data_IF_275194266161
#
_entry.id   IF_275194266161
#
_cell.length_a   1.000
_cell.length_b   1.000
_cell.length_c   1.000
_cell.angle_alpha   90.00
_cell.angle_beta   90.00
_cell.angle_gamma   90.00
#
_symmetry.space_group_name_H-M   'P 1'
#
loop_
_entity.id
_entity.type
_entity.pdbx_description
1 polymer ?
#
# COMPACT_ATOMS: atom_id res chain seq x y z
N UNK A 1 -37.10 5.64 -22.07
CA UNK A 1 -36.78 6.64 -22.58
C UNK A 1 -35.29 6.92 -21.16
N UNK A 2 -35.59 6.82 -20.26
CA UNK A 2 -34.72 7.14 -19.17
C UNK A 2 -34.22 5.91 -18.88
N UNK A 3 -34.60 5.09 -18.72
CA UNK A 3 -33.35 3.89 -18.82
C UNK A 3 -32.25 3.60 -19.76
N UNK A 4 -32.87 3.96 -21.02
CA UNK A 4 -31.58 3.98 -21.61
C UNK A 4 -30.54 5.22 -21.96
N UNK A 5 -31.09 5.99 -21.77
CA UNK A 5 -30.05 7.55 -21.40
C UNK A 5 -29.27 7.38 -20.07
N UNK A 6 -29.41 6.51 -19.07
CA UNK A 6 -28.89 6.14 -18.16
C UNK A 6 -27.78 5.09 -18.54
N UNK A 7 -28.28 4.45 -18.81
CA UNK A 7 -27.36 3.15 -19.43
C UNK A 7 -26.43 3.99 -20.62
N UNK A 8 -26.17 4.42 -21.34
CA UNK A 8 -25.56 5.01 -22.37
C UNK A 8 -24.41 6.00 -21.86
N UNK A 9 -25.53 6.88 -20.96
CA UNK A 9 -24.03 7.48 -19.88
C UNK A 9 -23.06 6.94 -19.11
N UNK A 10 -23.71 5.74 -18.06
CA UNK A 10 -22.95 5.10 -17.26
C UNK A 10 -21.75 4.50 -18.60
N UNK A 11 -22.43 4.13 -20.02
CA UNK A 11 -21.45 3.40 -20.28
C UNK A 11 -20.76 4.36 -21.18
N UNK A 12 -20.78 5.44 -21.45
CA UNK A 12 -19.80 6.21 -22.09
C UNK A 12 -18.81 6.88 -20.77
N UNK A 13 -19.12 7.04 -19.42
CA UNK A 13 -18.53 7.50 -18.38
C UNK A 13 -17.47 6.49 -18.51
N UNK A 14 -17.67 5.17 -18.04
CA UNK A 14 -16.90 4.14 -18.37
C UNK A 14 -15.54 3.89 -18.95
N UNK A 15 -16.41 4.31 -20.70
CA UNK A 15 -15.48 4.36 -21.48
C UNK A 15 -14.13 5.31 -21.70
N UNK A 16 -15.01 6.58 -21.11
CA UNK A 16 -14.38 7.57 -21.08
C UNK A 16 -13.22 7.30 -19.86
N UNK A 17 -13.36 7.18 -18.86
CA UNK A 17 -12.39 6.89 -17.62
C UNK A 17 -11.31 5.36 -18.06
N UNK A 18 -11.82 4.38 -18.23
CA UNK A 18 -10.70 3.79 -19.31
C UNK A 18 -10.20 4.15 -20.12
N UNK A 19 -10.08 5.10 -20.97
CA UNK A 19 -9.67 5.19 -21.99
C UNK A 19 -8.57 6.56 -21.20
N UNK A 20 -8.91 7.33 -20.38
CA UNK A 20 -7.98 8.09 -19.47
C UNK A 20 -7.07 7.13 -18.61
N UNK A 21 -7.69 6.53 -17.89
CA UNK A 21 -6.49 5.83 -17.30
C UNK A 21 -5.75 4.73 -17.98
N UNK A 22 -6.23 4.62 -19.32
CA UNK A 22 -5.22 3.75 -20.23
C UNK A 22 -4.61 4.81 -20.50
N UNK A 23 -4.39 5.49 -21.21
CA UNK A 23 -3.52 6.86 -21.84
C UNK A 23 -2.75 7.54 -20.72
N UNK A 24 -2.89 7.54 -18.97
CA UNK A 24 -2.46 7.75 -18.44
C UNK A 24 -1.34 6.79 -17.89
N UNK A 25 -1.89 5.31 -17.95
CA UNK A 25 -0.70 4.19 -18.19
C UNK A 25 0.11 4.10 -18.69
N UNK A 26 -0.10 4.79 -20.33
CA UNK A 26 0.88 3.82 -21.26
C UNK A 26 1.79 5.22 -21.21
N UNK A 27 1.52 6.72 -20.69
CA UNK A 27 2.22 7.70 -20.57
C UNK A 27 3.23 7.45 -19.53
N UNK A 28 2.63 6.69 -18.43
CA UNK A 28 3.41 6.91 -17.49
C UNK A 28 4.40 5.36 -17.43
N UNK A 29 3.91 4.18 -18.71
CA UNK A 29 4.69 3.23 -18.67
C UNK A 29 5.89 3.60 -19.29
N UNK A 30 5.41 4.68 -20.66
CA UNK A 30 6.76 4.83 -21.77
C UNK A 30 7.45 5.49 -20.86
N UNK A 31 6.94 6.72 -20.02
CA UNK A 31 7.86 7.63 -18.69
C UNK A 31 9.22 6.77 -18.13
N UNK A 32 8.39 5.51 -17.49
CA UNK A 32 8.96 4.82 -16.71
C UNK A 32 9.89 3.82 -17.82
N UNK A 33 9.81 3.27 -19.12
CA UNK A 33 10.62 3.05 -19.93
C UNK A 33 11.51 3.77 -20.04
N UNK A 34 11.60 4.49 -20.80
CA UNK A 34 12.33 5.54 -21.08
C UNK A 34 13.37 6.14 -19.66
N UNK A 35 13.23 5.99 -18.85
CA UNK A 35 13.77 6.39 -17.53
C UNK A 35 14.33 5.06 -17.04
N UNK A 36 13.56 3.49 -16.97
CA UNK A 36 14.33 2.54 -17.00
C UNK A 36 15.84 1.97 -17.86
N UNK A 37 15.51 2.97 -19.15
CA UNK A 37 16.61 2.47 -20.32
C UNK A 37 17.71 3.29 -19.89
N UNK A 38 17.86 4.97 -19.57
CA UNK A 38 18.77 4.97 -18.67
C UNK A 38 18.93 5.22 -17.85
N UNK A 39 18.83 4.81 -16.71
CA UNK A 39 19.01 4.51 -15.47
C UNK A 39 19.75 2.85 -15.81
N UNK A 40 19.53 1.83 -16.30
CA UNK A 40 19.92 0.60 -17.02
C UNK A 40 21.10 1.18 -17.70
N UNK A 41 21.60 2.11 -18.50
CA UNK A 41 22.83 2.80 -19.17
C UNK A 41 23.71 3.25 -18.25
N UNK A 42 23.13 3.92 -17.64
CA UNK A 42 23.95 4.76 -15.99
C UNK A 42 24.27 3.48 -15.12
N UNK A 43 23.39 2.28 -14.99
CA UNK A 43 24.15 1.57 -13.92
C UNK A 43 25.52 0.12 -14.69
N UNK A 44 25.23 -0.05 -15.96
CA UNK A 44 25.84 -0.82 -16.76
C UNK A 44 27.23 -0.02 -16.34
N UNK A 45 27.50 0.97 -16.47
CA UNK A 45 29.05 1.47 -16.12
C UNK A 45 28.99 2.64 -14.39
N UNK A 46 28.26 1.80 -14.07
CA UNK A 46 28.33 2.12 -12.11
C UNK A 46 28.10 0.56 -11.50
N UNK A 47 28.98 0.14 -11.16
CA UNK A 47 28.89 -1.17 -10.04
C UNK A 47 27.54 -0.86 -9.31
N UNK A 48 26.86 -1.69 -8.56
CA UNK A 48 26.24 -1.51 -7.96
C UNK A 48 26.55 -2.00 -6.32
N UNK A 49 26.85 -1.44 -5.76
CA UNK A 49 27.23 -1.71 -4.51
C UNK A 49 26.24 -2.58 -3.42
N UNK A 50 26.90 -3.78 -3.11
CA UNK A 50 25.91 -4.54 -1.98
C UNK A 50 25.44 -3.55 -0.97
N UNK A 51 24.49 -4.05 -0.28
CA UNK A 51 24.24 -3.47 0.98
C UNK A 51 24.76 -4.21 2.35
N UNK A 52 25.47 -3.16 2.96
CA UNK A 52 26.36 -3.23 4.23
C UNK A 52 25.74 -4.49 5.19
N UNK A 53 25.23 -4.77 5.09
CA UNK A 53 24.04 -6.30 5.79
C UNK A 53 24.02 -7.32 4.95
N UNK A 54 24.28 -7.21 3.67
CA UNK A 54 24.20 -8.08 2.79
C UNK A 54 25.17 -9.75 2.60
N UNK A 55 25.10 -10.96 3.01
CA UNK A 55 25.88 -12.14 2.62
C UNK A 55 25.43 -12.96 1.97
N UNK A 56 26.29 -12.92 0.77
CA UNK A 56 26.23 -13.52 -0.56
C UNK A 56 27.32 -14.56 -0.57
N UNK A 57 27.33 -15.48 -1.89
CA UNK A 57 28.46 -16.04 -2.11
C UNK A 57 29.31 -15.22 -2.91
N UNK A 58 30.40 -15.33 -2.77
CA UNK A 58 31.96 -14.46 -3.69
C UNK A 58 31.67 -15.34 -4.99
N UNK A 59 30.94 -14.12 -5.93
CA UNK A 59 31.72 -14.90 -7.27
C UNK A 59 31.94 -14.04 -8.61
N UNK A 60 33.08 -14.21 -9.64
CA UNK A 60 33.29 -13.49 -10.55
C UNK A 60 32.06 -12.95 -11.52
N UNK A 61 32.71 -11.87 -11.91
CA UNK A 61 31.91 -11.03 -12.68
C UNK A 61 31.78 -11.50 -13.83
N UNK A 62 30.88 -12.10 -14.22
CA UNK A 62 31.16 -12.07 -16.19
C UNK A 62 31.45 -10.58 -16.80
N UNK A 63 31.33 -9.37 -16.46
CA UNK A 63 31.37 -8.53 -17.33
C UNK A 63 32.36 -7.40 -16.78
N UNK A 64 32.63 -7.36 -15.51
CA UNK A 64 33.67 -6.98 -14.79
C UNK A 64 34.78 -7.15 -14.28
N UNK A 65 35.03 -8.87 -14.50
CA UNK A 65 35.85 -9.30 -13.87
C UNK A 65 36.39 -9.23 -12.66
N UNK A 66 35.66 -8.92 -11.64
CA UNK A 66 35.76 -8.43 -9.94
C UNK A 66 34.67 -8.85 -9.55
N UNK A 67 35.22 -9.23 -8.06
CA UNK A 67 34.89 -10.32 -7.00
C UNK A 67 33.80 -10.16 -6.46
N UNK A 68 31.82 -10.75 -6.79
CA UNK A 68 30.58 -9.79 -6.49
C UNK A 68 30.20 -10.76 -5.26
N UNK A 69 29.54 -10.18 -4.35
CA UNK A 69 28.57 -11.25 -3.61
C UNK A 69 27.27 -11.27 -4.56
N UNK A 70 26.99 -12.50 -4.68
CA UNK A 70 26.03 -13.24 -5.69
C UNK A 70 24.84 -14.14 -4.36
N UNK A 71 23.53 -13.94 -4.44
CA UNK A 71 22.86 -14.80 -3.31
C UNK A 71 22.92 -15.99 -3.13
N UNK A 72 23.21 -16.87 -2.49
CA UNK A 72 23.99 -18.24 -2.78
C UNK A 72 23.00 -19.08 -2.99
N UNK A 73 21.55 -18.99 -2.87
CA UNK A 73 20.35 -20.15 -3.85
C UNK A 73 19.55 -19.76 -3.75
N UNK A 74 18.84 -19.60 -4.73
CA UNK A 74 17.49 -18.59 -5.49
C UNK A 74 16.14 -19.11 -4.89
N UNK A 75 16.20 -20.98 -4.23
CA UNK A 75 15.03 -21.25 -4.09
C UNK A 75 14.37 -20.69 -2.63
N UNK A 76 16.01 -20.68 -1.48
CA UNK A 76 15.96 -20.44 0.03
C UNK A 76 15.26 -18.82 0.23
N UNK A 77 15.77 -17.90 -0.93
CA UNK A 77 15.54 -16.54 -1.42
C UNK A 77 13.82 -16.77 -1.75
N UNK A 78 13.36 -17.18 -2.81
CA UNK A 78 11.74 -17.16 -2.85
C UNK A 78 10.96 -17.87 -1.61
N UNK A 79 11.44 -19.05 -0.91
CA UNK A 79 10.80 -19.44 0.29
C UNK A 79 11.01 -18.14 1.31
N UNK A 80 11.90 -17.17 1.80
CA UNK A 80 11.60 -16.09 2.69
C UNK A 80 11.24 -15.05 2.32
N UNK A 81 10.59 -14.66 1.08
CA UNK A 81 9.47 -13.60 0.39
C UNK A 81 8.23 -14.35 0.61
N UNK A 82 8.34 -15.93 0.01
CA UNK A 82 6.94 -16.30 0.30
C UNK A 82 6.05 -16.31 1.86
N UNK A 83 7.52 -16.50 2.98
CA UNK A 83 7.30 -15.91 4.34
C UNK A 83 6.65 -15.24 4.51
N UNK A 84 7.46 -14.11 4.47
CA UNK A 84 7.61 -12.40 4.73
C UNK A 84 5.83 -12.34 4.28
N UNK A 85 5.38 -12.56 2.94
CA UNK A 85 4.43 -12.33 2.16
C UNK A 85 2.52 -12.82 3.01
N UNK A 86 3.34 -13.91 3.76
CA UNK A 86 2.40 -14.67 4.16
C UNK A 86 2.02 -14.27 5.57
N UNK A 87 3.10 -13.79 6.21
CA UNK A 87 2.94 -13.18 7.23
C UNK A 87 2.02 -11.69 7.58
N UNK A 88 2.45 -11.04 6.02
CA UNK A 88 1.66 -9.78 5.95
C UNK A 88 0.15 -9.77 5.82
N UNK A 89 -0.16 -11.01 5.11
CA UNK A 89 -1.46 -11.35 4.67
C UNK A 89 -2.25 -11.80 6.12
N UNK A 90 -1.60 -12.44 6.89
CA UNK A 90 -1.75 -12.78 8.46
C UNK A 90 -2.29 -11.63 9.00
N UNK A 91 -1.66 -10.59 9.13
CA UNK A 91 -1.65 -9.41 9.95
C UNK A 91 -2.92 -8.69 9.35
N UNK A 92 -2.89 -8.66 7.74
CA UNK A 92 -4.48 -8.30 7.44
C UNK A 92 -5.48 -8.78 7.71
N UNK A 93 -5.31 -10.02 7.72
CA UNK A 93 -6.97 -10.78 7.97
C UNK A 93 -6.62 -10.80 9.85
N UNK A 94 -5.75 -10.33 10.62
CA UNK A 94 -5.90 -10.08 11.62
C UNK A 94 -7.11 -8.34 11.96
N UNK A 95 -6.61 -7.59 11.11
CA UNK A 95 -7.19 -6.11 11.19
C UNK A 95 -8.20 -6.57 10.53
N UNK A 96 -8.77 -7.09 9.53
CA UNK A 96 -10.18 -7.10 9.12
C UNK A 96 -10.82 -7.73 10.61
N UNK A 97 -10.38 -8.81 11.10
CA UNK A 97 -11.23 -9.48 12.22
C UNK A 97 -11.46 -8.87 13.40
N UNK A 98 -10.55 -7.88 13.46
CA UNK A 98 -10.43 -7.23 14.63
C UNK A 98 -12.02 -5.71 14.11
N UNK A 99 -11.91 -5.39 13.30
CA UNK A 99 -12.54 -4.33 12.49
C UNK A 99 -14.11 -4.84 12.79
N UNK A 100 -14.38 -6.35 12.46
CA UNK A 100 -15.61 -7.32 12.19
C UNK A 100 -15.98 -7.52 13.83
N UNK A 101 -14.69 -7.52 14.45
CA UNK A 101 -15.27 -8.04 16.06
C UNK A 101 -15.88 -6.21 16.99
N UNK A 102 -15.45 -5.65 16.43
CA UNK A 102 -15.82 -3.85 16.48
C UNK A 102 -17.34 -3.53 16.22
N UNK A 103 -17.48 -4.01 15.11
CA UNK A 103 -18.50 -3.78 14.52
C UNK A 103 -20.15 -4.61 14.97
N UNK A 104 -19.54 -6.21 15.42
CA UNK A 104 -20.59 -7.27 16.20
C UNK A 104 -20.27 -6.68 17.53
N UNK A 105 -19.83 -5.97 17.93
CA UNK A 105 -19.67 -5.72 19.52
C UNK A 105 -20.95 -4.29 19.92
N UNK A 106 -20.31 -3.82 18.80
CA UNK A 106 -20.93 -1.84 18.49
C UNK A 106 -22.75 -2.23 18.61
N UNK A 107 -23.16 -3.43 17.59
CA UNK A 107 -24.45 -4.04 17.17
C UNK A 107 -24.94 -4.65 18.42
N UNK A 108 -24.22 -5.47 19.38
CA UNK A 108 -25.07 -6.18 20.77
C UNK A 108 -25.06 -5.07 21.61
N UNK A 109 -25.19 -3.75 21.73
CA UNK A 109 -24.66 -2.69 22.61
C UNK A 109 -25.41 -1.66 22.46
N UNK A 110 -26.54 -1.31 23.27
CA UNK A 110 -27.80 -0.62 23.41
C UNK A 110 -27.65 0.76 24.12
N UNK A 111 -26.44 0.70 24.86
CA UNK A 111 -25.92 1.97 25.82
C UNK A 111 -25.11 2.49 25.24
N UNK A 112 -25.49 4.06 24.78
CA UNK A 112 -24.56 5.32 24.30
C UNK A 112 -23.47 5.58 24.90
N UNK A 113 -23.16 5.30 26.15
CA UNK A 113 -21.89 5.22 27.48
C UNK A 113 -21.12 3.89 26.27
N UNK A 114 -21.66 2.84 26.11
CA UNK A 114 -20.67 1.49 25.90
C UNK A 114 -20.20 2.01 24.61
N UNK A 115 -21.17 2.45 24.14
CA UNK A 115 -20.86 2.38 22.27
C UNK A 115 -19.76 3.62 21.95
N UNK A 116 -19.63 4.73 22.57
CA UNK A 116 -18.40 5.21 22.71
C UNK A 116 -17.12 4.75 23.05
N UNK A 117 -17.38 4.15 24.22
CA UNK A 117 -16.17 3.28 24.63
C UNK A 117 -15.20 2.37 23.83
N UNK A 118 -16.21 1.47 22.88
CA UNK A 118 -16.17 0.57 21.89
C UNK A 118 -15.49 1.61 20.39
N UNK A 119 -16.08 2.64 20.05
CA UNK A 119 -15.42 4.01 19.11
C UNK A 119 -14.10 3.82 20.00
N UNK A 120 -13.76 4.54 21.04
CA UNK A 120 -12.19 4.80 21.50
C UNK A 120 -11.52 3.70 20.86
N UNK A 121 -11.75 2.36 21.76
CA UNK A 121 -11.16 1.24 22.07
C UNK A 121 -11.08 0.82 20.18
N UNK A 122 -11.76 1.01 19.44
CA UNK A 122 -11.14 0.92 18.05
C UNK A 122 -10.37 2.11 17.52
N UNK A 123 -10.55 3.06 18.03
CA UNK A 123 -9.13 4.29 17.59
C UNK A 123 -8.20 3.91 17.80
N UNK A 124 -8.68 3.58 19.16
CA UNK A 124 -6.08 2.74 19.95
C UNK A 124 -6.02 1.99 19.17
N UNK A 125 -7.06 0.99 18.71
CA UNK A 125 -6.65 -0.13 18.12
C UNK A 125 -6.08 0.02 16.74
N UNK A 126 -6.63 0.26 16.05
CA UNK A 126 -5.92 0.91 14.60
C UNK A 126 -4.33 1.26 14.94
N UNK A 127 -4.02 2.59 15.78
CA UNK A 127 -3.21 3.26 16.08
C UNK A 127 -2.42 2.18 15.98
N UNK A 128 -2.15 1.07 17.17
CA UNK A 128 -1.01 0.53 17.63
C UNK A 128 -1.23 -0.42 16.40
N UNK A 129 -2.22 -0.73 15.76
CA UNK A 129 -1.69 -1.68 14.53
C UNK A 129 -0.75 -1.22 13.72
N UNK A 130 -1.46 0.11 12.95
CA UNK A 130 -0.15 0.91 12.33
C UNK A 130 0.85 0.96 12.64
N UNK A 131 1.29 0.91 14.16
CA UNK A 131 2.86 1.03 14.35
C UNK A 131 3.23 -0.52 14.42
N UNK A 132 2.59 -1.31 14.72
CA UNK A 132 3.27 -2.40 15.12
C UNK A 132 4.00 -2.93 13.48
N UNK A 133 2.79 -2.71 12.35
CA UNK A 133 2.84 -3.20 10.90
C UNK A 133 3.84 -2.38 10.39
N UNK A 134 4.22 -0.73 10.95
CA UNK A 134 5.33 -0.51 10.25
C UNK A 134 6.91 -1.09 10.67
N UNK A 135 6.79 -1.54 11.87
CA UNK A 135 7.91 -2.27 12.77
C UNK A 135 8.23 -3.43 11.55
N UNK A 136 6.84 -4.48 11.90
CA UNK A 136 6.96 -5.78 10.83
C UNK A 136 7.52 -6.04 9.77
N UNK A 137 6.74 -4.60 8.67
CA UNK A 137 7.14 -5.41 7.65
C UNK A 137 8.32 -4.86 7.67
N UNK A 138 9.42 -3.31 8.49
CA UNK A 138 10.84 -3.61 8.09
C UNK A 138 11.09 -4.77 8.31
N UNK A 139 11.01 -5.06 9.74
CA UNK A 139 11.96 -6.79 10.37
C UNK A 139 11.94 -7.67 9.41
N UNK A 140 10.46 -8.32 8.67
CA UNK A 140 10.53 -9.09 7.94
C UNK A 140 10.98 -8.88 5.96
N UNK A 141 11.06 -7.58 5.69
CA UNK A 141 12.18 -6.90 4.86
C UNK A 141 14.24 -7.07 5.04
N UNK A 142 13.98 -6.97 6.22
CA UNK A 142 15.31 -7.42 6.67
C UNK A 142 16.10 -8.65 6.49
N UNK A 143 14.61 -9.97 7.09
CA UNK A 143 14.47 -11.02 7.01
C UNK A 143 15.25 -11.54 5.66
N UNK A 144 14.23 -11.05 4.21
CA UNK A 144 14.31 -11.34 3.40
C UNK A 144 15.76 -11.09 3.00
N UNK A 145 16.69 -10.37 3.40
CA UNK A 145 17.90 -10.26 2.65
C UNK A 145 18.36 -9.66 1.23
N UNK A 146 17.92 -8.67 0.62
CA UNK A 146 17.58 -7.84 -0.07
C UNK A 146 19.52 -7.82 -0.83
N UNK A 147 20.08 -7.83 -1.77
CA UNK A 147 21.37 -7.51 -1.66
C UNK A 147 21.37 -5.96 -1.85
N UNK A 148 20.72 -5.23 -2.77
CA UNK A 148 20.85 -3.62 -3.54
C UNK A 148 19.59 -2.81 -2.62
N UNK A 149 19.80 -1.69 -1.60
CA UNK A 149 19.50 -1.02 -1.36
C UNK A 149 17.67 -0.33 -1.45
N UNK A 150 17.59 -0.20 -3.28
CA UNK A 150 16.92 0.00 -4.19
C UNK A 150 15.91 -1.41 -4.01
N UNK A 151 16.16 -2.49 -4.15
CA UNK A 151 15.34 -3.36 -3.82
C UNK A 151 14.57 -3.60 -2.61
N UNK A 152 15.51 -3.58 -1.62
CA UNK A 152 15.08 -3.49 -0.37
C UNK A 152 14.34 -2.42 0.13
N UNK A 153 14.51 -1.11 -0.58
CA UNK A 153 13.48 0.02 -0.13
C UNK A 153 11.95 -0.39 -1.53
N UNK A 154 12.30 -0.78 -2.43
CA UNK A 154 11.27 -1.43 -3.35
C UNK A 154 10.27 -2.43 -2.82
N UNK A 155 10.92 -3.38 -2.01
CA UNK A 155 10.21 -4.21 -1.01
C UNK A 155 9.24 -3.74 -0.12
N UNK A 156 9.99 -3.51 0.67
CA UNK A 156 9.24 -2.47 2.04
C UNK A 156 8.18 -1.59 1.64
N UNK A 157 8.26 -0.66 0.67
CA UNK A 157 7.12 0.57 -0.08
C UNK A 157 5.90 -0.39 -0.37
N UNK A 158 6.46 -1.22 -1.12
CA UNK A 158 4.96 -2.45 -1.52
C UNK A 158 4.48 -2.97 -0.66
N UNK A 159 5.16 -3.65 0.15
CA UNK A 159 4.67 -4.21 1.70
C UNK A 159 3.41 -3.18 2.33
N UNK A 160 4.65 -1.80 2.64
CA UNK A 160 3.49 -0.58 3.44
C UNK A 160 2.40 -0.04 2.68
N UNK A 161 2.42 -0.45 1.36
CA UNK A 161 1.23 0.24 0.02
C UNK A 161 0.48 -0.86 0.02
N UNK A 162 0.04 -2.03 0.40
CA UNK A 162 -0.41 -3.06 0.45
C UNK A 162 -1.52 -3.26 1.33
N UNK A 163 -0.81 -3.12 2.84
CA UNK A 163 -1.33 -2.72 4.10
C UNK A 163 -2.45 -1.43 4.05
N UNK A 164 -1.99 -0.62 3.51
CA UNK A 164 -2.30 1.02 3.52
C UNK A 164 -3.52 0.96 2.84
N UNK A 165 -3.77 0.43 1.71
CA UNK A 165 -4.76 -0.37 0.92
C UNK A 165 -5.36 -1.10 1.57
N UNK A 166 -5.36 -1.97 2.06
CA UNK A 166 -6.64 -2.79 2.75
C UNK A 166 -7.04 -1.98 4.34
N UNK A 167 -6.44 -1.41 4.84
CA UNK A 167 -6.91 -1.18 6.11
C UNK A 167 -7.61 0.56 5.57
N UNK A 168 -7.31 1.42 4.77
CA UNK A 168 -8.10 2.43 3.91
C UNK A 168 -9.84 1.94 3.29
N UNK A 169 -9.35 0.68 2.65
CA UNK A 169 -10.66 0.35 1.83
C UNK A 169 -11.52 -0.43 2.32
N UNK A 170 -11.01 -0.70 3.76
CA UNK A 170 -11.80 -2.21 4.67
C UNK A 170 -13.03 -2.15 4.85
N UNK A 171 -13.24 -0.78 5.48
CA UNK A 171 -14.43 -0.18 5.88
C UNK A 171 -15.46 -0.13 4.86
N UNK A 172 -14.75 0.42 3.22
CA UNK A 172 -15.88 0.20 2.28
C UNK A 172 -16.26 -0.65 1.75
N UNK A 173 -15.28 -1.95 1.62
CA UNK A 173 -15.51 -3.33 2.09
C UNK A 173 -16.53 -3.82 2.47
N UNK A 174 -16.44 -3.52 4.10
CA UNK A 174 -17.15 -3.74 5.01
C UNK A 174 -18.90 -3.60 4.87
N UNK A 175 -19.52 -1.91 4.08
CA UNK A 175 -20.36 -1.27 3.73
C UNK A 175 -20.88 -1.86 2.82
N UNK A 176 -20.39 -2.07 1.34
CA UNK A 176 -20.07 -3.10 0.16
C UNK A 176 -21.06 -4.35 0.44
N UNK A 177 -20.10 -5.26 1.29
CA UNK A 177 -20.35 -6.90 1.26
C UNK A 177 -20.74 -7.16 2.30
N UNK A 178 -20.83 -6.56 4.10
CA UNK A 178 -21.30 -7.26 4.92
C UNK A 178 -22.01 -6.68 5.98
N UNK A 179 -22.41 -5.36 5.43
CA UNK A 179 -23.80 -4.43 5.48
C UNK A 179 -25.22 -5.03 5.40
N UNK A 180 -25.90 -4.74 6.05
CA UNK A 180 -27.53 -5.25 5.39
C UNK A 180 -28.14 -4.17 5.21
N UNK A 181 -28.17 -3.15 4.25
CA UNK A 181 -29.07 -1.99 4.03
C UNK A 181 -30.46 -2.83 3.53
N UNK A 182 -31.39 -1.73 4.25
CA UNK A 182 -32.66 -1.94 3.75
C UNK A 182 -33.05 -1.79 1.86
N UNK A 183 -32.13 -0.83 1.83
CA UNK A 183 -32.21 -0.32 0.26
C UNK A 183 -31.03 -0.46 -0.59
N UNK A 184 -30.84 -0.63 -1.72
CA UNK A 184 -29.60 -0.24 -2.41
C UNK A 184 -29.29 0.85 -2.36
N UNK A 185 -30.44 2.01 -2.33
CA UNK A 185 -29.75 3.64 -2.69
C UNK A 185 -29.09 3.89 -1.23
N UNK A 186 -29.27 3.10 0.01
CA UNK A 186 -28.97 3.43 1.18
C UNK A 186 -27.32 3.48 1.40
N UNK A 187 -26.85 1.89 1.09
CA UNK A 187 -26.35 1.37 0.24
C UNK A 187 -25.20 2.51 -0.44
N UNK A 188 -25.09 2.93 -1.81
CA UNK A 188 -24.31 3.38 -1.85
C UNK A 188 -24.42 5.04 -1.66
N UNK A 189 -25.32 5.66 -1.51
CA UNK A 189 -25.21 6.90 -0.02
C UNK A 189 -24.05 6.62 0.83
N UNK A 190 -24.06 5.76 1.46
CA UNK A 190 -23.00 5.31 2.46
C UNK A 190 -21.38 4.73 1.71
N UNK A 191 -21.48 4.02 0.89
CA UNK A 191 -20.14 4.26 0.34
C UNK A 191 -19.67 4.96 -0.43
N UNK A 192 -20.48 6.32 -1.38
CA UNK A 192 -20.26 7.04 -2.16
C UNK A 192 -19.35 8.31 -0.73
N UNK A 193 -20.24 8.56 0.40
CA UNK A 193 -19.67 9.63 1.29
C UNK A 193 -18.62 9.38 1.91
N UNK A 194 -18.20 7.91 1.93
CA UNK A 194 -16.87 7.23 2.90
C UNK A 194 -15.71 7.12 1.31
N UNK A 195 -15.97 6.99 0.33
CA UNK A 195 -15.01 7.30 -1.11
C UNK A 195 -14.65 8.61 -0.86
N UNK A 196 -15.86 9.52 -1.09
CA UNK A 196 -15.00 11.19 -0.86
C UNK A 196 -14.99 11.85 0.17
N UNK A 197 -15.08 11.15 1.24
CA UNK A 197 -14.14 11.63 2.58
C UNK A 197 -13.06 10.81 2.69
N UNK A 198 -12.40 9.73 1.95
CA UNK A 198 -11.00 9.35 1.78
C UNK A 198 -10.34 9.90 0.89
N UNK A 199 -11.06 10.33 -0.38
CA UNK A 199 -10.15 10.62 -1.42
C UNK A 199 -9.85 12.27 -0.72
N UNK A 200 -10.94 12.93 0.11
CA UNK A 200 -10.69 14.34 0.90
C UNK A 200 -9.60 14.59 0.87
N UNK A 201 -9.23 13.70 2.19
CA UNK A 201 -8.79 13.55 3.39
C UNK A 201 -7.13 12.89 3.01
N UNK A 202 -7.18 12.53 1.81
CA UNK A 202 -5.74 12.23 1.75
C UNK A 202 -5.17 13.44 0.88
N UNK A 203 -5.69 13.77 -0.17
CA UNK A 203 -5.26 15.26 -1.01
C UNK A 203 -5.13 16.28 0.09
N UNK A 204 -5.61 16.54 1.24
CA UNK A 204 -5.36 17.81 2.06
C UNK A 204 -4.11 17.13 2.71
N UNK A 205 -3.92 15.70 3.35
CA UNK A 205 -3.10 15.26 4.03
C UNK A 205 -1.63 15.09 3.30
N UNK A 206 -1.75 14.87 1.65
CA UNK A 206 -0.55 15.09 0.97
C UNK A 206 -0.15 16.57 0.83
N UNK A 207 -1.24 17.24 0.34
CA UNK A 207 -0.62 18.36 -0.36
C UNK A 207 -0.16 19.69 1.13
N UNK A 208 -0.52 19.34 2.39
CA UNK A 208 -0.21 19.51 3.68
C UNK A 208 1.58 19.27 3.65
N UNK A 209 1.33 17.73 3.77
CA UNK A 209 2.81 17.31 3.64
C UNK A 209 4.39 17.49 2.93
N UNK A 210 3.27 17.84 1.47
CA UNK A 210 4.47 18.28 0.43
C UNK A 210 4.73 20.04 0.73
N UNK A 211 3.76 20.68 1.27
CA UNK A 211 4.27 21.96 1.51
C UNK A 211 4.89 22.18 3.29
N UNK A 212 4.48 21.40 4.13
CA UNK A 212 5.48 21.69 5.48
C UNK A 212 6.91 21.03 5.63
N UNK A 213 6.74 19.77 5.13
CA UNK A 213 7.91 19.13 5.22
C UNK A 213 9.80 19.89 4.58
N UNK A 214 9.37 19.96 3.63
CA UNK A 214 10.39 20.91 2.95
C UNK A 214 10.55 21.86 3.48
N UNK A 215 9.87 22.95 4.73
CA UNK A 215 9.75 23.75 5.08
C UNK A 215 10.69 23.89 6.27
N UNK A 216 10.55 22.43 7.13
CA UNK A 216 11.01 22.53 8.02
C UNK A 216 12.30 21.74 8.07
N UNK A 217 12.39 21.02 6.90
CA UNK A 217 13.39 20.04 6.69
C UNK A 217 14.43 21.36 6.52
N UNK A 218 14.06 22.37 5.64
CA UNK A 218 15.15 23.87 5.79
C UNK A 218 15.31 24.53 6.91
N UNK A 219 15.64 23.73 8.08
CA UNK A 219 16.20 24.88 9.13
C UNK A 219 17.46 25.33 8.20
N UNK A 220 17.42 27.04 8.85
CA UNK A 220 18.60 27.52 8.47
C UNK A 220 19.92 27.07 9.59
N UNK A 221 21.10 26.78 8.83
CA UNK A 221 21.99 26.58 10.00
C UNK A 221 22.59 28.18 10.04
N UNK A 222 22.49 27.95 11.59
CA UNK A 222 23.15 28.92 12.57
C UNK A 222 24.57 28.44 13.17
#
# INVERSE_FOLDING_TARGET
MEYILACVYMCVCKISYLIDLSIIVHICTNCAHTKKKKKKKKLECVMLVPRPGFEGRLELSKVTGEIVEVISSQFWYIAKIMLSMSGIICCISGVIAAVVGVWTLKKRTTDNKMSVLIGMLNAVQITIFNYLYVYLAFWLNELEGHRLEEEWYNHLVVKRVFFLIVNSFNSLFYLAFVEDFASKHECLKAVRIQLVTLFLSMIFIQNTMEVFVPKMMIQPAL
#
